data_IF_811110103697
#
_entry.id   IF_811110103697
#
_cell.length_a   1.000
_cell.length_b   1.000
_cell.length_c   1.000
_cell.angle_alpha   90.00
_cell.angle_beta   90.00
_cell.angle_gamma   90.00
#
_symmetry.space_group_name_H-M   'P 1'
#
loop_
_entity.id
_entity.type
_entity.pdbx_description
1 polymer ?
#
# COMPACT_ATOMS: atom_id res chain seq x y z
N UNK A 1 -6.15 -0.45 7.72
CA UNK A 1 -5.23 0.29 7.00
C UNK A 1 -4.85 -0.52 5.71
N UNK A 2 -4.37 -1.38 5.79
CA UNK A 2 -4.45 -2.34 4.10
C UNK A 2 -5.70 -3.03 3.90
N UNK A 3 -6.58 -3.52 4.81
CA UNK A 3 -8.33 -3.50 4.27
C UNK A 3 -8.67 -2.40 3.50
N UNK A 4 -8.44 -1.53 3.82
CA UNK A 4 -8.84 0.27 3.49
C UNK A 4 -8.15 0.33 2.02
N UNK A 5 -7.16 0.02 2.27
CA UNK A 5 -6.30 0.23 0.52
C UNK A 5 -7.65 -0.83 -0.33
N UNK A 6 -7.05 -1.63 0.25
CA UNK A 6 -7.89 -2.70 -0.88
C UNK A 6 -9.34 -2.25 -1.28
N UNK A 7 -9.87 -2.03 -0.20
CA UNK A 7 -11.65 -1.79 -0.32
C UNK A 7 -11.89 -0.23 -1.52
N UNK A 8 -10.96 0.58 -1.19
CA UNK A 8 -10.56 1.84 -1.53
C UNK A 8 -9.94 1.53 -2.93
N UNK A 9 -9.62 0.58 -3.30
CA UNK A 9 -8.80 0.04 -4.73
C UNK A 9 -9.74 -0.35 -5.61
N UNK A 10 -11.03 -1.55 -4.91
CA UNK A 10 -12.05 -1.82 -5.16
C UNK A 10 -13.28 -1.02 -5.84
N UNK A 11 -13.27 -0.07 -5.04
CA UNK A 11 -14.14 1.04 -5.62
C UNK A 11 -13.62 1.98 -6.70
N UNK A 12 -12.22 2.05 -6.66
CA UNK A 12 -11.68 2.79 -7.90
C UNK A 12 -11.69 3.92 -7.19
N UNK A 13 -11.59 4.64 -6.11
CA UNK A 13 -11.59 5.32 -5.18
C UNK A 13 -10.00 6.07 -4.87
N UNK A 14 -9.34 7.05 -6.09
CA UNK A 14 -8.56 7.15 -5.81
C UNK A 14 -7.86 8.00 -4.86
N UNK A 15 -8.47 8.78 -4.09
CA UNK A 15 -8.48 9.53 -3.11
C UNK A 15 -8.57 8.97 -2.16
N UNK A 16 -9.05 7.83 -1.44
CA UNK A 16 -9.09 7.06 -0.13
C UNK A 16 -8.29 6.57 -0.68
N UNK A 17 -7.52 5.35 -1.88
CA UNK A 17 -6.36 4.71 -1.81
C UNK A 17 -5.14 5.88 -1.42
N UNK A 18 -5.14 6.30 -2.01
CA UNK A 18 -3.71 7.57 -1.53
C UNK A 18 -3.78 7.42 -0.34
N UNK A 19 -4.62 7.75 0.75
CA UNK A 19 -5.03 8.61 2.21
C UNK A 19 -4.41 7.09 2.58
N UNK A 20 -4.79 5.92 2.46
CA UNK A 20 -4.99 4.58 3.31
C UNK A 20 -2.82 4.00 2.63
N UNK A 21 -2.73 4.28 1.89
CA UNK A 21 -1.29 4.26 0.87
C UNK A 21 0.02 4.97 1.64
N UNK A 22 -0.34 6.07 2.15
CA UNK A 22 -0.12 6.89 2.89
C UNK A 22 0.36 6.64 4.12
N UNK A 23 -0.86 6.57 4.95
CA UNK A 23 -0.90 5.79 6.17
C UNK A 23 -0.18 4.60 6.45
N UNK A 24 -0.18 3.98 5.38
CA UNK A 24 0.24 2.44 5.97
C UNK A 24 2.06 2.40 5.05
N UNK A 25 2.46 3.39 4.79
CA UNK A 25 3.63 3.53 3.87
C UNK A 25 3.93 4.66 5.70
N UNK A 26 3.75 4.92 6.22
CA UNK A 26 3.95 5.89 7.55
C UNK A 26 3.98 4.57 8.23
N UNK A 27 3.10 4.03 8.53
CA UNK A 27 3.18 2.37 9.62
C UNK A 27 4.45 1.66 9.47
N UNK A 28 4.60 1.67 8.08
CA UNK A 28 5.65 0.48 7.49
C UNK A 28 6.89 1.16 8.45
N UNK A 29 7.11 2.02 8.07
CA UNK A 29 8.39 2.84 8.15
C UNK A 29 8.46 3.00 9.81
N UNK A 30 7.64 3.33 10.71
CA UNK A 30 7.46 3.37 12.09
C UNK A 30 7.78 2.23 12.90
N UNK A 31 7.71 1.12 11.91
CA UNK A 31 8.20 -0.47 12.22
C UNK A 31 9.04 -0.74 11.83
N UNK A 32 9.95 -0.06 11.16
CA UNK A 32 11.12 -0.90 10.55
C UNK A 32 11.39 -1.82 9.24
N UNK A 33 10.09 -1.80 8.61
CA UNK A 33 9.54 -2.40 7.65
C UNK A 33 10.08 -1.86 6.26
N UNK A 34 11.13 -1.84 6.25
CA UNK A 34 11.84 -0.70 4.60
C UNK A 34 11.05 -1.43 3.61
N UNK A 35 10.97 -2.65 3.81
CA UNK A 35 10.56 -3.10 1.90
C UNK A 35 9.10 -2.58 1.49
N UNK A 36 8.26 -2.99 2.73
CA UNK A 36 6.62 -2.42 2.51
C UNK A 36 6.93 -1.06 2.54
N UNK A 37 7.41 -0.46 3.55
CA UNK A 37 7.18 0.94 3.22
C UNK A 37 7.48 1.63 1.40
N UNK A 38 8.85 1.13 1.20
CA UNK A 38 8.95 1.66 -0.09
C UNK A 38 8.24 1.35 -1.17
N UNK A 39 7.35 0.05 -0.86
CA UNK A 39 6.35 -0.64 -2.02
C UNK A 39 5.05 0.34 -1.88
N UNK A 40 4.80 1.15 -0.24
CA UNK A 40 4.06 1.75 -0.05
C UNK A 40 3.52 2.98 -1.10
N UNK A 41 5.26 3.55 -0.69
CA UNK A 41 5.67 4.59 -1.39
C UNK A 41 5.60 5.38 -2.69
N UNK A 42 5.87 4.01 -3.23
CA UNK A 42 5.35 3.98 -4.44
C UNK A 42 4.16 3.88 -5.27
N UNK A 43 3.59 3.14 -4.48
CA UNK A 43 2.38 3.20 -4.45
C UNK A 43 1.45 4.58 -4.46
N UNK A 44 1.66 5.02 -3.09
CA UNK A 44 1.40 6.96 -3.02
C UNK A 44 1.50 7.19 -4.02
N UNK A 45 3.00 7.61 -4.49
CA UNK A 45 2.90 8.36 -5.83
C UNK A 45 2.57 7.97 -7.20
N UNK A 46 2.02 6.83 -7.64
CA UNK A 46 1.04 6.55 -8.95
C UNK A 46 -0.10 7.02 -8.06
N UNK A 47 -0.86 6.97 -7.04
CA UNK A 47 -2.51 7.85 -6.72
C UNK A 47 -2.08 8.86 -6.59
N UNK A 48 -0.90 9.42 -6.05
CA UNK A 48 -1.09 11.04 -5.97
C UNK A 48 -0.69 11.50 -7.31
N UNK A 49 -0.78 10.83 -8.54
CA UNK A 49 -0.92 10.95 -9.66
C UNK A 49 -2.00 11.27 -10.33
N UNK A 50 -3.02 10.41 -9.88
CA UNK A 50 -4.55 10.23 -9.93
C UNK A 50 -5.04 9.09 -10.57
N UNK A 51 -3.84 8.19 -10.95
CA UNK A 51 -3.98 6.67 -11.54
C UNK A 51 -4.48 5.63 -10.82
N UNK A 52 -4.86 4.76 -11.10
CA UNK A 52 -5.38 3.70 -10.31
C UNK A 52 -3.95 2.51 -10.27
N UNK A 53 -3.61 1.77 -9.51
CA UNK A 53 -2.14 1.18 -10.46
C UNK A 53 -3.03 -0.52 -9.83
N UNK A 54 -4.01 -0.58 -10.60
CA UNK A 54 -4.74 -2.32 -11.00
C UNK A 54 -4.16 -3.37 -11.36
N UNK A 55 -2.84 -2.75 -11.95
CA UNK A 55 -1.66 -4.04 -12.72
C UNK A 55 0.05 -3.71 -12.68
N UNK A 56 -0.19 -2.76 -11.44
CA UNK A 56 1.00 -2.34 -11.10
C UNK A 56 2.24 -2.98 -10.29
N UNK A 57 3.34 -2.96 -10.69
CA UNK A 57 4.13 -3.52 -9.69
C UNK A 57 4.22 -3.08 -8.03
N UNK A 58 4.33 -2.45 -8.33
CA UNK A 58 3.65 -1.44 -6.72
C UNK A 58 2.80 -1.94 -5.83
N UNK A 59 1.58 -2.28 -6.24
CA UNK A 59 0.82 -2.79 -5.65
C UNK A 59 1.04 -4.26 -5.11
N UNK A 60 1.56 -4.95 -6.06
CA UNK A 60 1.85 -6.45 -6.28
C UNK A 60 3.05 -6.93 -4.75
N UNK A 61 4.03 -5.51 -4.97
CA UNK A 61 5.08 -5.67 -3.81
C UNK A 61 4.28 -4.98 -2.59
N UNK A 62 3.45 -3.93 -2.10
CA UNK A 62 3.02 -3.79 -1.17
C UNK A 62 1.70 -5.65 -0.51
N UNK A 63 1.58 -6.12 -1.44
CA UNK A 63 0.60 -7.44 -1.26
C UNK A 63 1.52 -8.29 -0.83
N UNK A 64 2.62 -8.33 -1.56
CA UNK A 64 3.17 -9.82 -1.05
C UNK A 64 4.55 -9.57 0.09
N UNK A 65 4.54 -8.12 0.32
CA UNK A 65 5.45 -7.82 1.78
C UNK A 65 4.01 -7.74 2.67
N UNK A 66 3.03 -7.56 2.69
CA UNK A 66 2.42 -7.33 3.75
C UNK A 66 1.79 -9.08 4.34
N UNK A 67 1.71 -9.79 3.03
CA UNK A 67 1.35 -10.96 3.89
C UNK A 67 2.54 -11.74 4.03
N UNK A 68 3.87 -11.53 3.82
CA UNK A 68 5.27 -11.79 4.50
C UNK A 68 4.88 -11.52 6.06
N UNK A 69 5.01 -10.22 6.47
CA UNK A 69 4.94 -9.67 7.49
C UNK A 69 3.66 -10.34 8.42
N UNK A 70 2.67 -10.81 8.02
CA UNK A 70 1.40 -10.80 9.14
C UNK A 70 1.98 -12.65 8.76
N UNK A 71 1.95 -13.39 8.56
CA UNK A 71 2.75 -14.29 8.16
C UNK A 71 3.69 -15.23 9.24
N UNK A 72 4.70 -14.16 8.89
CA UNK A 72 5.51 -14.13 10.11
C UNK A 72 5.57 -14.07 11.34
N UNK A 73 4.52 -12.85 11.65
CA UNK A 73 4.00 -12.34 12.79
C UNK A 73 3.21 -13.96 13.30
N UNK A 74 2.51 -14.85 13.32
CA UNK A 74 2.20 -15.44 13.73
C UNK A 74 3.22 -16.63 14.38
#
# INVERSE_FOLDING_TARGET
TYAELENSLERKDVFSSFRAAHTLKGIAANLGFNKLAKAASALTEILRGGALPEDSESLKNVSAEYERIMLAGK
#
